data_IF_952993963740
#
_entry.id   IF_952993963740
#
_cell.length_a   1.000
_cell.length_b   1.000
_cell.length_c   1.000
_cell.angle_alpha   90.00
_cell.angle_beta   90.00
_cell.angle_gamma   90.00
#
_symmetry.space_group_name_H-M   'P 1'
#
loop_
_entity.id
_entity.type
_entity.pdbx_description
1 polymer ?
#
# COMPACT_ATOMS: atom_id res chain seq x y z
N UNK A 1 -6.94 14.78 -1.21
CA UNK A 1 -5.72 14.61 -0.53
C UNK A 1 -5.74 12.88 0.23
N UNK A 2 -4.50 12.52 0.39
CA UNK A 2 -4.71 11.30 0.43
C UNK A 2 -4.92 11.48 2.50
N UNK A 3 -5.49 10.03 2.92
CA UNK A 3 -5.64 10.26 4.41
C UNK A 3 -5.41 9.22 5.02
N UNK A 4 -4.34 9.30 6.17
CA UNK A 4 -4.11 7.87 6.63
C UNK A 4 -4.89 7.42 8.03
N UNK A 5 -5.11 6.44 8.34
CA UNK A 5 -6.04 5.42 8.91
C UNK A 5 -5.59 4.28 9.76
N UNK A 6 -5.65 3.44 10.91
CA UNK A 6 -5.43 2.64 10.91
C UNK A 6 -5.66 0.96 10.26
N UNK A 7 -4.97 0.01 10.41
CA UNK A 7 -5.17 -1.18 8.79
C UNK A 7 -6.21 -1.84 9.43
N UNK A 8 -7.05 -2.46 8.98
CA UNK A 8 -7.89 -3.03 9.15
C UNK A 8 -7.41 -4.34 9.52
N UNK A 9 -7.97 -5.10 10.97
CA UNK A 9 -7.93 -5.99 11.31
C UNK A 9 -7.21 -7.22 10.54
N UNK A 10 -7.92 -7.71 9.45
CA UNK A 10 -7.72 -8.88 8.65
C UNK A 10 -6.65 -8.15 7.73
N UNK A 11 -6.23 -7.23 7.07
CA UNK A 11 -4.81 -7.19 6.77
C UNK A 11 -3.21 -7.37 7.75
N UNK A 12 -4.05 -6.22 8.82
CA UNK A 12 -3.02 -6.63 10.10
C UNK A 12 -2.29 -7.89 10.56
N UNK A 13 -3.40 -9.26 10.44
CA UNK A 13 -2.72 -10.12 11.18
C UNK A 13 -2.54 -11.06 9.48
N UNK A 14 -3.18 -10.81 8.16
CA UNK A 14 -2.00 -11.35 7.09
C UNK A 14 -0.58 -11.09 7.32
N UNK A 15 -0.32 -9.37 7.33
CA UNK A 15 1.20 -8.64 7.19
C UNK A 15 1.62 -9.45 8.37
N UNK A 16 1.13 -9.25 9.73
CA UNK A 16 1.84 -9.98 10.79
C UNK A 16 2.26 -11.03 11.00
N UNK A 17 1.61 -12.45 10.17
CA UNK A 17 2.42 -13.84 9.98
C UNK A 17 3.50 -13.14 8.97
N UNK A 18 3.12 -12.86 7.97
CA UNK A 18 4.44 -12.87 6.78
C UNK A 18 5.32 -12.10 7.48
N UNK A 19 5.15 -11.61 8.29
CA UNK A 19 6.29 -10.96 8.86
C UNK A 19 7.19 -11.43 10.02
N UNK A 20 6.44 -11.80 10.67
CA UNK A 20 6.76 -12.56 12.06
C UNK A 20 7.78 -14.11 11.09
N UNK A 21 7.34 -14.27 9.94
CA UNK A 21 8.15 -15.24 9.54
C UNK A 21 9.86 -14.87 8.92
N UNK A 22 9.37 -13.58 8.93
CA UNK A 22 11.30 -12.95 8.47
C UNK A 22 11.77 -12.67 9.69
N UNK A 23 13.47 -13.14 9.02
CA UNK A 23 14.75 -12.90 9.84
C UNK A 23 14.93 -11.55 10.63
N UNK A 24 14.22 -10.57 10.22
CA UNK A 24 13.82 -9.20 10.63
C UNK A 24 12.98 -9.40 11.89
N UNK A 25 12.19 -9.91 12.25
CA UNK A 25 11.26 -9.84 13.17
C UNK A 25 12.29 -10.38 14.02
N UNK A 26 12.89 -11.41 13.96
CA UNK A 26 13.56 -12.24 14.88
C UNK A 26 15.09 -11.43 15.40
N UNK A 27 15.52 -10.46 14.32
CA UNK A 27 16.51 -9.17 15.27
C UNK A 27 15.45 -8.05 15.98
N UNK A 28 14.57 -8.47 16.24
CA UNK A 28 13.49 -7.32 17.00
C UNK A 28 13.47 -6.12 16.02
N UNK A 29 13.30 -6.03 15.02
CA UNK A 29 13.20 -5.22 13.92
C UNK A 29 11.43 -4.98 14.35
N UNK A 30 10.77 -3.64 14.46
CA UNK A 30 9.48 -3.47 14.27
C UNK A 30 8.97 -2.48 13.30
N UNK A 31 7.98 -3.15 12.55
CA UNK A 31 7.34 -2.62 11.65
C UNK A 31 6.05 -1.85 11.91
N UNK A 32 5.26 -1.29 11.58
CA UNK A 32 4.18 -0.21 11.58
C UNK A 32 3.45 -0.37 10.43
N UNK A 33 1.90 -0.45 10.81
CA UNK A 33 1.17 -0.77 9.50
C UNK A 33 0.38 0.57 9.15
N UNK A 34 0.52 1.25 8.27
CA UNK A 34 -0.67 2.18 8.22
C UNK A 34 -1.26 2.46 6.85
N UNK A 35 -2.72 2.37 6.90
CA UNK A 35 -3.45 2.61 5.70
C UNK A 35 -3.30 3.72 5.27
N UNK A 36 -3.98 4.34 4.06
CA UNK A 36 -4.06 5.23 3.24
C UNK A 36 -5.30 5.18 2.54
N UNK A 37 -5.89 6.03 1.76
CA UNK A 37 -6.98 6.44 1.02
C UNK A 37 -7.05 6.54 -0.56
N UNK A 38 -5.77 6.73 -0.81
CA UNK A 38 -4.78 7.25 -1.70
C UNK A 38 -3.44 6.82 -1.80
N UNK A 39 -2.61 6.23 -3.15
CA UNK A 39 -1.74 5.91 -3.25
C UNK A 39 -1.30 5.69 -4.64
N UNK A 40 0.19 5.52 -5.02
CA UNK A 40 0.73 5.13 -6.54
C UNK A 40 0.68 4.00 -6.34
N UNK A 41 0.70 3.22 -5.46
CA UNK A 41 1.29 1.91 -4.86
C UNK A 41 0.25 1.08 -3.66
N UNK A 42 0.12 0.34 -4.36
CA UNK A 42 -1.07 -1.40 -3.82
C UNK A 42 -0.51 -1.11 -2.29
N UNK A 43 0.91 -1.22 -1.56
CA UNK A 43 1.88 -1.57 -0.87
C UNK A 43 3.11 -0.81 -1.09
N UNK A 44 3.56 -0.20 -0.14
CA UNK A 44 4.69 0.64 0.24
C UNK A 44 5.78 0.75 1.26
N UNK A 45 6.94 -0.23 0.98
CA UNK A 45 8.01 -0.30 2.41
C UNK A 45 8.45 1.00 2.38
N UNK A 46 8.74 1.95 4.11
CA UNK A 46 9.01 3.06 4.21
C UNK A 46 10.52 3.02 5.56
N UNK A 47 11.07 3.25 5.46
CA UNK A 47 11.99 3.52 6.84
C UNK A 47 11.44 4.74 7.78
N UNK A 48 11.67 4.52 8.75
CA UNK A 48 11.25 5.23 9.65
C UNK A 48 12.23 6.58 10.07
N UNK A 49 12.17 7.75 9.81
CA UNK A 49 13.18 9.00 9.90
C UNK A 49 13.84 8.48 11.88
N UNK A 50 15.09 9.34 12.28
CA UNK A 50 15.26 9.03 13.33
C UNK A 50 14.41 10.07 14.41
N UNK A 51 13.93 10.71 14.02
CA UNK A 51 12.49 11.13 14.97
C UNK A 51 11.22 10.47 15.20
N UNK A 52 11.05 9.83 14.18
CA UNK A 52 9.64 9.15 14.03
C UNK A 52 10.16 7.78 14.37
N UNK A 53 11.22 7.22 14.67
CA UNK A 53 11.80 6.05 15.34
C UNK A 53 11.84 6.12 16.58
N UNK A 54 12.62 7.45 17.23
CA UNK A 54 12.55 7.52 18.61
C UNK A 54 10.87 7.83 19.36
N UNK A 55 9.80 8.24 18.72
CA UNK A 55 8.33 8.44 18.80
C UNK A 55 7.45 6.89 18.89
N UNK A 56 7.71 6.67 17.91
CA UNK A 56 7.07 5.34 17.71
C UNK A 56 7.58 4.36 18.10
N UNK A 57 9.07 3.85 18.14
CA UNK A 57 9.82 2.75 18.61
C UNK A 57 9.38 1.82 17.09
N UNK A 58 9.25 2.30 16.31
CA UNK A 58 9.44 1.21 14.74
C UNK A 58 10.12 1.50 14.43
N UNK A 59 10.74 1.03 13.34
CA UNK A 59 11.92 1.06 12.16
C UNK A 59 11.26 0.87 10.83
N UNK A 60 10.63 0.66 10.85
CA UNK A 60 10.25 0.53 9.22
C UNK A 60 8.10 1.01 9.09
N UNK A 61 7.65 1.54 8.25
CA UNK A 61 6.52 1.04 7.88
C UNK A 61 6.12 0.51 6.75
N UNK A 62 5.01 0.09 6.59
CA UNK A 62 4.46 -0.61 5.20
C UNK A 62 2.90 0.31 5.34
N UNK A 63 3.27 0.69 4.45
CA UNK A 63 1.79 2.11 3.74
C UNK A 63 0.91 1.27 2.96
N UNK A 64 -0.46 1.21 3.27
CA UNK A 64 -1.41 0.06 2.48
C UNK A 64 -2.56 0.96 2.13
N UNK A 65 -2.57 0.82 0.62
CA UNK A 65 -3.78 1.59 -0.05
C UNK A 65 -4.89 -0.11 -0.02
N UNK A 66 -5.45 0.28 0.87
CA UNK A 66 -6.69 -1.34 1.46
C UNK A 66 -7.57 -1.34 0.30
N UNK A 67 -8.39 -0.07 -0.24
CA UNK A 67 -9.47 -0.53 -0.92
C UNK A 67 -8.82 -1.12 -2.45
N UNK A 68 -7.25 -1.04 -2.95
CA UNK A 68 -6.85 -1.26 -4.26
C UNK A 68 -6.27 -2.81 -3.43
N UNK A 69 -5.91 -2.92 -2.62
CA UNK A 69 -5.14 -4.43 -1.96
C UNK A 69 -6.83 -5.37 -1.90
N UNK A 70 -7.42 -4.65 -1.39
CA UNK A 70 -8.54 -5.63 -1.34
C UNK A 70 -9.42 -6.32 -2.54
N UNK A 71 -9.12 -5.50 -3.78
CA UNK A 71 -9.77 -5.62 -5.09
C UNK A 71 -8.49 -6.95 -5.33
N UNK A 72 -7.30 -7.52 -5.09
CA UNK A 72 -6.39 -8.27 -5.48
C UNK A 72 -6.99 -10.05 -4.76
N UNK A 73 -6.59 -10.56 -5.87
CA UNK A 73 -7.01 -12.32 -5.73
C UNK A 73 -6.04 -12.14 -3.91
N UNK A 74 -6.57 -13.48 -2.98
CA UNK A 74 -5.51 -13.93 -2.36
C UNK A 74 -4.22 -14.11 -2.61
N UNK A 75 -4.15 -15.02 -3.85
CA UNK A 75 -2.59 -15.19 -4.39
C UNK A 75 -1.95 -14.08 -4.85
N UNK A 76 -2.87 -13.05 -5.01
CA UNK A 76 -1.75 -11.49 -5.90
C UNK A 76 -1.33 -10.78 -4.27
N UNK A 77 -2.66 -10.48 -3.84
CA UNK A 77 -1.85 -9.71 -2.02
C UNK A 77 -0.87 -10.83 -1.21
N UNK A 78 -0.64 -11.65 -1.47
CA UNK A 78 0.46 -13.19 -0.54
C UNK A 78 1.71 -12.22 -1.74
N UNK A 79 1.80 -12.41 -2.78
CA UNK A 79 2.58 -12.16 -3.66
C UNK A 79 3.66 -10.86 -4.05
N UNK A 80 2.67 -9.58 -3.77
CA UNK A 80 2.69 -8.09 -3.32
C UNK A 80 3.11 -8.05 -2.26
N UNK A 81 2.40 -8.97 -0.68
CA UNK A 81 3.38 -8.76 0.19
C UNK A 81 4.63 -9.10 0.48
N UNK A 82 5.06 -9.99 0.05
CA UNK A 82 6.26 -10.85 -0.22
C UNK A 82 7.34 -9.81 -0.88
N UNK A 83 6.95 -8.97 -2.11
CA UNK A 83 7.61 -7.92 -2.77
C UNK A 83 7.99 -6.55 -1.72
N UNK A 84 6.70 -6.20 -1.26
CA UNK A 84 6.96 -5.47 -0.75
C UNK A 84 8.00 -5.40 0.66
N UNK A 85 7.81 -6.43 1.67
CA UNK A 85 8.34 -6.93 2.44
C UNK A 85 9.78 -7.10 2.23
N UNK A 86 10.18 -7.83 1.27
CA UNK A 86 11.27 -8.23 0.22
C UNK A 86 12.24 -6.53 0.10
N UNK A 87 11.64 -5.82 -0.22
CA UNK A 87 12.77 -4.48 -0.24
C UNK A 87 12.88 -3.90 1.29
N UNK A 88 12.71 -4.64 2.49
CA UNK A 88 13.20 -4.26 3.81
C UNK A 88 14.56 -5.30 4.06
N UNK A 89 15.62 -4.57 4.02
CA UNK A 89 16.75 -5.73 4.90
C UNK A 89 17.76 -4.51 5.63
N UNK A 90 18.33 -5.41 6.42
CA UNK A 90 19.27 -5.05 7.45
C UNK A 90 20.97 -5.62 6.90
N UNK A 91 21.70 -4.44 7.39
CA UNK A 91 23.15 -4.33 6.77
C UNK A 91 23.74 -4.68 8.17
N UNK A 92 24.17 -6.00 8.47
CA UNK A 92 25.00 -5.94 9.70
C UNK A 92 26.19 -5.58 9.86
N UNK A 93 26.98 -5.46 8.62
CA UNK A 93 28.12 -4.88 9.14
C UNK A 93 28.11 -3.46 8.79
N UNK A 94 27.28 -2.85 8.47
CA UNK A 94 26.92 -1.10 8.91
C UNK A 94 25.80 -0.70 10.12
N UNK A 95 25.56 -1.31 10.43
CA UNK A 95 24.18 -1.81 11.60
C UNK A 95 23.04 -0.93 10.77
N UNK A 96 22.89 -1.12 9.89
CA UNK A 96 21.88 -0.15 9.29
C UNK A 96 20.92 -0.97 8.34
N UNK A 97 19.13 -0.42 9.02
CA UNK A 97 18.52 -0.99 8.46
C UNK A 97 18.05 -0.36 6.56
N UNK A 98 18.02 -0.88 5.65
CA UNK A 98 17.61 -0.17 4.47
C UNK A 98 16.35 -0.93 3.79
N UNK A 99 15.45 -0.12 2.80
CA UNK A 99 14.36 0.05 2.21
C UNK A 99 14.93 0.19 1.29
N UNK A 100 14.28 -0.42 0.09
CA UNK A 100 14.59 -0.38 -1.36
C UNK A 100 13.46 0.25 -1.97
N UNK A 101 13.46 1.40 -2.47
CA UNK A 101 12.75 2.04 -3.41
C UNK A 101 12.66 2.11 -4.72
N UNK A 102 13.99 1.39 -5.61
CA UNK A 102 14.11 1.18 -6.70
C UNK A 102 13.18 -0.12 -7.46
N UNK A 103 11.62 0.21 -8.25
CA UNK A 103 11.07 -0.70 -8.61
C UNK A 103 11.70 -2.31 -9.29
N UNK A 104 12.30 -1.52 -10.25
CA UNK A 104 13.04 -2.09 -11.13
C UNK A 104 14.02 -3.51 -10.57
N UNK A 105 14.77 -3.29 -9.41
CA UNK A 105 15.19 -3.82 -8.13
C UNK A 105 14.26 -5.04 -7.52
N UNK A 106 12.73 -4.52 -6.79
CA UNK A 106 12.13 -5.30 -6.24
C UNK A 106 11.03 -6.61 -7.96
N UNK A 107 11.12 -6.25 -8.74
CA UNK A 107 10.83 -6.69 -10.24
C UNK A 107 11.57 -8.07 -10.47
N UNK A 108 13.13 -7.41 -10.35
CA UNK A 108 14.44 -8.21 -10.92
C UNK A 108 14.14 -9.66 -9.95
N UNK A 109 14.38 -8.97 -8.30
CA UNK A 109 14.22 -9.88 -7.15
C UNK A 109 13.08 -11.04 -7.07
N UNK A 110 11.95 -10.69 -7.41
CA UNK A 110 10.85 -11.25 -7.43
C UNK A 110 10.28 -12.03 -8.51
N UNK A 111 11.18 -11.85 -9.73
CA UNK A 111 10.33 -12.29 -10.70
C UNK A 111 11.29 -13.21 -10.73
N UNK A 112 12.89 -13.86 -10.51
CA UNK A 112 13.48 -14.90 -10.02
C UNK A 112 12.71 -16.00 -9.03
N UNK A 113 11.63 -15.83 -8.12
CA UNK A 113 11.17 -16.31 -7.68
C UNK A 113 9.29 -17.10 -7.99
N UNK A 114 9.24 -15.86 -8.44
CA UNK A 114 7.69 -15.89 -9.37
C UNK A 114 7.65 -15.27 -10.63
N UNK A 115 7.54 -16.38 -11.78
CA UNK A 115 7.86 -16.05 -12.87
C UNK A 115 7.22 -14.69 -13.67
N UNK A 116 5.56 -15.29 -13.12
CA UNK A 116 4.45 -13.89 -13.15
C UNK A 116 3.98 -12.82 -12.60
N UNK A 117 5.37 -12.28 -11.96
CA UNK A 117 5.74 -11.32 -10.66
C UNK A 117 4.95 -9.66 -11.39
N UNK A 118 5.40 -9.66 -12.74
CA UNK A 118 5.59 -8.23 -13.40
C UNK A 118 3.72 -8.26 -13.58
N UNK A 119 3.05 -9.06 -14.52
CA UNK A 119 1.44 -9.82 -14.64
C UNK A 119 1.00 -9.22 -12.90
N UNK A 120 1.57 -9.64 -12.05
CA UNK A 120 0.82 -9.07 -10.88
C UNK A 120 0.43 -7.76 -10.44
N UNK A 121 2.45 -7.28 -10.33
CA UNK A 121 2.32 -5.68 -10.32
C UNK A 121 2.12 -4.95 -11.37
N UNK A 122 1.82 -5.14 -12.29
CA UNK A 122 0.70 -4.85 -13.90
C UNK A 122 -0.60 -4.62 -13.07
N UNK A 123 -1.33 -5.71 -12.90
CA UNK A 123 -2.65 -5.79 -12.48
C UNK A 123 -2.88 -4.85 -11.39
N UNK A 124 -2.42 -4.66 -10.05
CA UNK A 124 -2.22 -4.30 -9.39
C UNK A 124 -2.30 -2.31 -9.54
N UNK A 125 -1.29 -1.93 -10.70
CA UNK A 125 -1.96 -1.13 -10.96
C UNK A 125 -3.14 -0.71 -11.96
N UNK A 126 -3.09 -1.37 -12.37
CA UNK A 126 -4.61 -1.59 -12.99
C UNK A 126 -6.21 -0.79 -12.12
N UNK A 127 -5.86 -1.76 -11.15
CA UNK A 127 -6.80 -1.68 -10.15
C UNK A 127 -6.99 -0.26 -9.56
N UNK A 128 -5.99 -0.11 -9.08
CA UNK A 128 -5.87 1.59 -8.91
C UNK A 128 -6.01 2.58 -9.57
N UNK A 129 -5.83 2.24 -10.96
CA UNK A 129 -6.87 3.52 -12.52
C UNK A 129 -8.26 2.85 -12.20
N UNK A 130 -8.70 1.88 -11.77
CA UNK A 130 -10.10 1.64 -11.96
C UNK A 130 -10.53 2.57 -11.02
N UNK A 131 -9.85 2.08 -10.13
CA UNK A 131 -10.54 2.84 -8.90
C UNK A 131 -10.62 4.75 -8.60
N UNK A 132 -9.33 5.05 -9.33
CA UNK A 132 -9.56 6.85 -9.50
C UNK A 132 -10.22 7.22 -10.89
N UNK A 133 -10.79 6.03 -11.57
CA UNK A 133 -11.91 6.43 -12.55
C UNK A 133 -13.68 6.35 -12.16
N UNK A 134 -13.28 5.69 -11.29
CA UNK A 134 -14.77 5.50 -10.46
C UNK A 134 -15.24 6.38 -9.76
N UNK A 135 -14.26 6.74 -9.52
CA UNK A 135 -13.68 8.16 -7.93
C UNK A 135 -14.56 9.52 -9.03
N UNK A 136 -13.50 9.32 -10.37
CA UNK A 136 -14.01 10.88 -11.42
C UNK A 136 -15.09 10.69 -11.80
N UNK A 137 -16.02 9.71 -11.88
CA UNK A 137 -17.13 9.32 -12.60
C UNK A 137 -17.68 9.93 -11.22
N UNK A 138 -18.20 9.33 -10.05
CA UNK A 138 -18.79 9.86 -8.82
C UNK A 138 -19.02 10.94 -8.38
N UNK A 139 -17.92 11.83 -9.14
CA UNK A 139 -17.79 13.37 -8.73
C UNK A 139 -18.48 13.94 -9.68
N UNK A 140 -18.34 13.09 -10.98
CA UNK A 140 -19.22 14.35 -12.17
C UNK A 140 -20.35 13.82 -11.72
N UNK A 141 -21.35 12.71 -12.13
CA UNK A 141 -22.04 12.22 -11.70
C UNK A 141 -22.94 13.01 -9.96
N UNK A 142 -22.09 13.24 -9.14
CA UNK A 142 -22.44 14.57 -8.02
C UNK A 142 -22.61 15.41 -8.10
N UNK A 143 -22.01 15.82 -9.26
CA UNK A 143 -21.43 17.69 -10.22
C UNK A 143 -22.98 17.66 -10.91
N UNK A 144 -23.17 16.52 -11.90
CA UNK A 144 -24.53 16.97 -12.70
C UNK A 144 -26.08 17.08 -11.91
N UNK A 145 -25.93 16.25 -10.93
CA UNK A 145 -26.98 16.31 -9.82
C UNK A 145 -27.10 17.52 -9.50
N UNK A 146 -26.37 17.90 -8.46
CA UNK A 146 -26.37 19.24 -7.68
C UNK A 146 -26.79 20.49 -9.15
N UNK A 147 -25.98 20.14 -10.21
CA UNK A 147 -26.54 21.29 -10.90
C UNK A 147 -28.16 21.39 -11.59
N UNK A 148 -28.76 19.74 -11.54
CA UNK A 148 -30.31 19.61 -12.04
C UNK A 148 -30.94 20.32 -10.42
N UNK A 149 -30.40 20.23 -9.70
CA UNK A 149 -31.03 20.61 -8.03
C UNK A 149 -30.85 21.90 -8.61
N UNK A 150 -30.03 22.55 -8.55
CA UNK A 150 -29.56 24.07 -8.86
C UNK A 150 -31.04 24.56 -9.69
N UNK A 151 -31.53 23.86 -10.88
CA UNK A 151 -31.85 24.26 -12.00
C UNK A 151 -33.35 24.33 -11.63
N UNK A 152 -33.74 23.05 -11.00
CA UNK A 152 -34.70 23.04 -10.61
C UNK A 152 -35.68 23.63 -9.20
N UNK A 153 -34.69 24.23 -9.21
CA UNK A 153 -34.82 25.57 -7.63
C UNK A 153 -35.47 26.56 -8.17
N UNK A 154 -34.69 27.35 -9.51
CA UNK A 154 -34.65 28.31 -10.28
C UNK A 154 -35.95 28.07 -10.81
N UNK A 155 -36.91 27.20 -11.38
CA UNK A 155 -37.54 26.97 -11.98
C UNK A 155 -38.55 27.29 -11.19
N UNK A 156 -39.07 26.90 -10.21
CA UNK A 156 -39.87 26.72 -8.97
C UNK A 156 -40.05 28.56 -7.85
N UNK A 157 -39.55 29.80 -8.48
CA UNK A 157 -39.39 30.61 -8.43
C UNK A 157 -40.19 31.37 -9.32
#
# INVERSE_FOLDING_TARGET
MAKFFETSQDIAELVQSKWENTGLAQMGIELKLISVTKAKNVLKASKAGATINYLTKKDAFLIIYEEAFDRLSDEYKERILEGALSNISYDTDKDKLNVETDIAKELFRMRRKYENYVDIMETSYLVINQIEEEEKERKEAEKAQKAAAREGKKKNQ
#
